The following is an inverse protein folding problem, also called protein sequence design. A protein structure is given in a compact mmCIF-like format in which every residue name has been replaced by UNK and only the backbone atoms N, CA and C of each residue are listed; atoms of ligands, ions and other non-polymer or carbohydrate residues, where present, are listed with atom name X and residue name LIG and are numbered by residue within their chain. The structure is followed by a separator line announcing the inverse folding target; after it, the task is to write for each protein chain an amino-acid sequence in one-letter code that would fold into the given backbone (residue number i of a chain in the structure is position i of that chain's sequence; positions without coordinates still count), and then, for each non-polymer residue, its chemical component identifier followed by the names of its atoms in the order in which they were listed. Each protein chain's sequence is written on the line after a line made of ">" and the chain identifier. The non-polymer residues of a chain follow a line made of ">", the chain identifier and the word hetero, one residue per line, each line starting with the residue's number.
data_IF_093422665790
#
_entry.id   IF_093422665790
#
_cell.length_a   1.000
_cell.length_b   1.000
_cell.length_c   1.000
_cell.angle_alpha   90.00
_cell.angle_beta   90.00
_cell.angle_gamma   90.00
#
_symmetry.space_group_name_H-M   'P 1'
#
loop_
_entity.id
_entity.type
_entity.pdbx_description
1 polymer ?
#
# COMPACT_ATOMS: atom_id res chain seq x y z
N UNK A 1 -6.31 -5.53 -7.67
CA UNK A 1 -6.29 -5.14 -6.07
C UNK A 1 -5.14 -3.47 -6.26
N UNK A 2 -6.12 -2.95 -5.41
CA UNK A 2 -5.64 -1.36 -4.89
C UNK A 2 -4.32 -1.07 -4.51
N UNK A 3 -3.45 -0.61 -4.78
CA UNK A 3 -1.85 -0.75 -4.16
C UNK A 3 -2.14 1.04 -4.10
N UNK A 4 -2.65 1.53 -2.88
CA UNK A 4 -2.98 2.95 -2.87
C UNK A 4 -1.48 3.33 -2.37
N UNK A 5 -0.95 4.37 -2.74
CA UNK A 5 0.04 4.81 -2.65
C UNK A 5 0.45 6.38 -2.69
N UNK A 6 0.79 6.95 -1.31
CA UNK A 6 1.08 8.04 -1.21
C UNK A 6 2.57 8.64 -1.44
N UNK A 7 2.68 9.45 -2.53
CA UNK A 7 4.16 9.68 -3.74
C UNK A 7 4.25 11.24 -2.63
N UNK A 8 5.73 11.54 -2.47
CA UNK A 8 6.56 12.71 -2.18
C UNK A 8 5.85 14.03 -2.65
N UNK A 9 6.44 14.87 -2.63
CA UNK A 9 6.34 16.36 -3.33
C UNK A 9 6.68 16.38 -4.85
N UNK A 10 5.82 16.23 -6.11
CA UNK A 10 6.17 16.31 -7.30
C UNK A 10 6.56 18.03 -7.53
N UNK A 11 8.01 18.04 -8.67
CA UNK A 11 8.42 19.10 -8.57
C UNK A 11 8.28 19.20 -9.78
N UNK A 12 8.43 20.54 -10.46
CA UNK A 12 7.90 21.08 -11.83
C UNK A 12 8.98 20.52 -12.62
N UNK A 13 8.12 19.98 -13.77
CA UNK A 13 9.33 19.05 -15.33
C UNK A 13 9.12 17.52 -14.75
N UNK A 14 10.00 17.19 -15.18
CA UNK A 14 10.09 15.41 -15.15
C UNK A 14 10.77 15.15 -13.96
N UNK A 15 9.95 13.75 -13.38
CA UNK A 15 10.36 13.54 -11.91
C UNK A 15 9.80 11.93 -12.30
N UNK A 16 11.05 11.13 -11.55
CA UNK A 16 11.03 9.64 -11.72
C UNK A 16 10.48 9.18 -9.69
N UNK A 17 9.80 8.19 -9.58
CA UNK A 17 9.36 8.05 -8.47
C UNK A 17 9.34 6.18 -8.62
N UNK A 18 9.98 6.34 -7.72
CA UNK A 18 10.41 5.10 -7.31
C UNK A 18 10.04 3.85 -5.93
N UNK A 19 9.10 3.24 -5.80
CA UNK A 19 8.76 2.99 -4.59
C UNK A 19 9.09 1.01 -4.24
N UNK A 20 9.13 0.52 -3.10
CA UNK A 20 9.23 -0.45 -2.60
C UNK A 20 7.92 -1.35 -2.78
N UNK A 21 7.65 -2.42 -3.15
CA UNK A 21 6.65 -3.41 -2.87
C UNK A 21 6.33 -3.59 -1.35
N UNK A 22 7.55 -3.57 -0.57
CA UNK A 22 7.52 -3.42 0.90
C UNK A 22 6.72 -2.05 1.84
N UNK A 23 6.77 -1.25 1.10
CA UNK A 23 6.18 0.02 1.48
C UNK A 23 4.87 0.02 0.94
N UNK A 24 4.14 -0.90 0.38
CA UNK A 24 2.68 -0.87 0.04
C UNK A 24 1.96 -0.64 1.54
N UNK A 25 0.64 0.55 1.29
CA UNK A 25 -0.19 0.71 2.12
C UNK A 25 -0.87 -0.93 2.99
N UNK A 26 -1.74 -1.59 2.06
CA UNK A 26 -2.66 -2.47 1.85
C UNK A 26 -1.83 -4.01 3.26
N UNK A 27 -0.42 -3.49 2.66
CA UNK A 27 0.44 -4.71 3.42
C UNK A 27 1.09 -4.79 4.68
N UNK A 28 0.92 -5.37 5.48
CA UNK A 28 1.74 -5.52 6.89
C UNK A 28 3.04 -6.84 6.63
N UNK A 29 4.21 -6.45 7.84
CA UNK A 29 5.12 -7.83 7.36
C UNK A 29 3.86 -9.05 8.83
N UNK A 30 5.00 -10.05 8.43
CA UNK A 30 4.44 -10.90 9.21
C UNK A 30 4.50 -11.14 10.45
N UNK A 31 3.64 -11.42 11.54
CA UNK A 31 3.69 -10.70 13.04
C UNK A 31 4.40 -12.45 13.47
N UNK A 32 5.30 -11.92 14.80
CA UNK A 32 6.20 -12.96 15.19
C UNK A 32 5.06 -13.76 16.23
N UNK A 33 5.94 -14.84 16.56
CA UNK A 33 5.32 -16.17 16.71
C UNK A 33 5.45 -15.45 18.72
N UNK A 34 4.43 -16.52 18.97
CA UNK A 34 3.88 -16.20 20.57
C UNK A 34 5.55 -16.59 21.47
N UNK A 35 6.14 -17.58 20.61
CA UNK A 35 7.26 -17.31 21.44
C UNK A 35 8.37 -16.98 21.01
N UNK A 36 8.35 -15.85 19.97
CA UNK A 36 9.58 -14.50 19.69
C UNK A 36 9.07 -13.92 20.67
N UNK A 37 7.93 -13.01 20.66
CA UNK A 37 7.59 -12.17 21.87
C UNK A 37 7.83 -12.57 23.29
N UNK A 38 8.31 -13.98 23.49
CA UNK A 38 8.43 -14.28 24.81
C UNK A 38 9.78 -13.80 24.87
N UNK A 39 10.87 -14.53 24.23
CA UNK A 39 12.29 -13.95 23.99
C UNK A 39 12.64 -13.15 24.25
N UNK A 40 11.57 -12.36 22.78
CA UNK A 40 12.48 -10.60 22.87
C UNK A 40 12.22 -9.90 24.51
N UNK A 41 10.61 -10.11 24.85
CA UNK A 41 10.61 -9.48 26.07
C UNK A 41 11.78 -9.63 27.85
N UNK A 42 12.23 -11.28 27.14
CA UNK A 42 12.93 -11.66 28.22
C UNK A 42 14.44 -10.99 28.05
N UNK A 43 14.69 -10.79 26.29
CA UNK A 43 16.01 -10.66 26.71
C UNK A 43 15.91 -8.87 27.26
N UNK A 44 14.82 -8.06 26.51
CA UNK A 44 15.36 -6.64 26.57
C UNK A 44 15.06 -6.70 28.81
N UNK A 45 14.24 -7.26 29.13
CA UNK A 45 14.33 -7.42 30.42
C UNK A 45 15.73 -8.09 31.15
N UNK A 46 16.25 -8.48 30.53
CA UNK A 46 18.03 -9.09 31.21
C UNK A 46 18.79 -8.25 30.58
N UNK A 47 18.91 -7.69 29.74
CA UNK A 47 19.87 -6.27 29.48
C UNK A 47 19.56 -5.51 29.98
N UNK A 48 18.15 -4.89 30.25
CA UNK A 48 17.84 -3.55 30.45
C UNK A 48 17.66 -2.94 29.64
N UNK A 49 17.23 -3.31 28.38
CA UNK A 49 17.11 -2.00 26.81
C UNK A 49 15.83 -2.74 26.69
N UNK A 50 14.89 -1.41 25.80
CA UNK A 50 13.82 -1.10 25.58
C UNK A 50 13.44 -2.40 25.16
N UNK A 51 12.38 -2.42 24.57
CA UNK A 51 11.59 -3.55 24.16
C UNK A 51 10.76 -2.69 23.04
N UNK A 52 11.13 -3.64 22.08
CA UNK A 52 10.89 -2.50 20.20
C UNK A 52 10.04 -3.48 19.27
N UNK A 53 8.76 -3.52 19.10
CA UNK A 53 7.34 -4.22 18.32
C UNK A 53 7.14 -3.32 17.72
N UNK A 54 7.31 -2.23 17.34
CA UNK A 54 6.96 -1.28 16.57
C UNK A 54 6.64 -1.49 15.34
N UNK A 55 7.59 -2.40 14.16
CA UNK A 55 7.11 -2.95 13.37
C UNK A 55 6.26 -4.08 13.26
N UNK A 56 5.60 -4.46 14.40
CA UNK A 56 4.72 -5.70 14.30
C UNK A 56 2.76 -4.98 14.98
N UNK A 57 3.13 -3.35 15.51
CA UNK A 57 1.70 -3.01 15.77
C UNK A 57 0.45 -3.27 15.10
N UNK A 58 0.25 -3.28 13.60
CA UNK A 58 -0.48 -3.95 13.40
C UNK A 58 -0.75 -4.86 12.61
N UNK A 59 -1.83 -5.54 13.17
CA UNK A 59 -1.81 -7.45 12.62
C UNK A 59 -2.95 -7.13 11.10
N UNK A 60 -3.39 -5.62 11.52
CA UNK A 60 -5.13 -5.30 10.52
C UNK A 60 -4.44 -5.06 9.30
N UNK A 61 -4.16 -6.03 8.03
CA UNK A 61 -3.03 -5.79 6.74
C UNK A 61 -3.06 -6.71 6.20
N UNK A 62 -3.49 -6.76 4.79
CA UNK A 62 -3.15 -8.27 3.99
C UNK A 62 -1.49 -8.57 4.37
N UNK A 63 -1.25 -9.26 4.17
CA UNK A 63 0.26 -10.44 4.48
C UNK A 63 1.29 -9.58 3.80
N UNK A 64 1.90 -9.11 3.12
CA UNK A 64 3.32 -8.83 2.31
C UNK A 64 3.49 -9.99 1.69
N UNK A 65 3.29 -11.35 1.81
CA UNK A 65 3.65 -12.48 1.48
C UNK A 65 2.38 -12.72 -0.01
N UNK A 66 1.38 -11.95 0.67
CA UNK A 66 0.10 -12.07 -0.65
C UNK A 66 -0.53 -10.77 -1.53
N UNK A 67 1.00 -9.66 -1.15
CA UNK A 67 0.75 -8.75 -2.28
C UNK A 67 0.39 -9.07 -4.02
N UNK A 68 0.62 -10.34 -4.08
CA UNK A 68 0.39 -10.80 -5.99
C UNK A 68 -0.43 -11.79 -6.05
N UNK A 69 -1.38 -11.83 -6.64
CA UNK A 69 -2.25 -12.95 -6.85
C UNK A 69 -1.18 -14.19 -7.38
N UNK A 70 -1.87 -15.31 -7.10
CA UNK A 70 -0.62 -16.75 -7.55
C UNK A 70 -0.37 -16.78 -8.94
N UNK A 71 -0.79 -15.95 -9.61
CA UNK A 71 -0.07 -16.08 -10.86
C UNK A 71 -0.07 -17.96 -11.39
N UNK A 72 -0.03 -18.33 -12.83
CA UNK A 72 0.36 -19.55 -12.77
C UNK A 72 2.30 -19.35 -13.88
N UNK A 73 2.38 -20.88 -14.07
CA UNK A 73 3.69 -21.13 -14.47
C UNK A 73 4.15 -20.81 -15.46
N UNK A 74 3.16 -20.28 -16.55
CA UNK A 74 3.19 -19.94 -17.49
C UNK A 74 2.97 -18.66 -17.67
N UNK A 75 2.85 -17.70 -16.59
CA UNK A 75 2.97 -16.21 -16.83
C UNK A 75 1.11 -16.15 -16.57
N UNK A 76 0.55 -15.28 -15.68
CA UNK A 76 -0.81 -15.15 -16.07
C UNK A 76 -1.17 -13.35 -16.07
N UNK A 77 -1.41 -12.93 -17.19
CA UNK A 77 -1.38 -11.44 -17.69
C UNK A 77 -2.53 -10.53 -16.61
N UNK A 78 -1.88 -9.45 -16.56
CA UNK A 78 -2.39 -8.32 -15.77
C UNK A 78 -2.36 -7.17 -15.83
N UNK A 79 -3.56 -5.82 -16.17
CA UNK A 79 -3.29 -4.58 -16.22
C UNK A 79 -2.96 -4.38 -15.09
N UNK A 80 -1.65 -3.61 -15.12
CA UNK A 80 -0.93 -2.55 -13.68
C UNK A 80 -1.15 -1.70 -14.07
N UNK A 81 -2.07 -0.75 -13.39
CA UNK A 81 -3.24 0.74 -13.01
C UNK A 81 -2.01 1.50 -12.17
N UNK A 82 -1.96 2.64 -12.94
CA UNK A 82 -1.17 3.50 -12.11
C UNK A 82 -1.89 4.96 -12.59
N UNK A 83 -2.81 5.72 -11.33
CA UNK A 83 -3.48 7.21 -11.39
C UNK A 83 -2.72 7.86 -10.05
N UNK A 84 -2.66 9.21 -11.11
CA UNK A 84 -2.14 10.17 -9.49
C UNK A 84 -3.12 11.17 -9.70
N UNK A 85 -3.61 11.42 -8.56
CA UNK A 85 -4.27 13.03 -8.01
C UNK A 85 -3.87 13.49 -7.48
N UNK A 86 -4.36 14.88 -7.09
CA UNK A 86 -3.92 16.13 -6.35
C UNK A 86 -4.21 16.14 -4.92
N UNK A 87 -2.93 15.34 -4.37
CA UNK A 87 -2.81 15.23 -2.71
C UNK A 87 -3.46 16.30 -2.23
N UNK A 88 -3.77 17.52 -2.29
CA UNK A 88 -4.33 18.89 -1.28
C UNK A 88 -5.39 18.54 -1.25
N UNK A 89 -5.98 18.38 -2.43
CA UNK A 89 -7.95 17.86 -2.25
C UNK A 89 -8.44 16.63 -1.87
N UNK A 90 -7.08 15.58 -1.63
CA UNK A 90 -7.40 13.92 -1.16
C UNK A 90 -7.40 13.89 0.42
N UNK A 91 -6.32 14.59 1.03
CA UNK A 91 -6.27 14.44 1.99
C UNK A 91 -7.38 15.25 3.20
N UNK A 92 -7.87 14.30 3.65
CA UNK A 92 -8.46 14.54 4.81
C UNK A 92 -7.76 14.64 6.28
N UNK A 93 -6.42 14.71 6.31
CA UNK A 93 -5.91 14.57 7.55
C UNK A 93 -4.13 14.82 7.00
N UNK A 94 -3.70 16.13 7.92
CA UNK A 94 -2.44 16.41 7.83
C UNK A 94 -1.33 15.19 7.92
N UNK A 95 -0.67 15.36 6.60
CA UNK A 95 0.53 14.03 6.50
C UNK A 95 0.20 12.88 5.84
N UNK A 96 -1.03 13.24 5.38
CA UNK A 96 -1.44 11.68 4.66
C UNK A 96 -0.40 11.07 3.73
N UNK A 97 0.37 11.93 3.07
CA UNK A 97 1.54 11.82 2.71
C UNK A 97 2.91 11.13 3.05
N UNK A 98 2.63 11.65 4.39
CA UNK A 98 3.66 11.27 5.30
C UNK A 98 3.74 10.06 5.73
N UNK A 99 2.46 9.65 6.03
CA UNK A 99 1.89 7.99 7.08
C UNK A 99 1.90 6.68 5.67
N UNK A 100 2.91 5.71 6.09
CA UNK A 100 3.13 4.54 5.90
C UNK A 100 1.53 3.88 6.56
N UNK A 101 0.82 4.27 7.20
CA UNK A 101 -0.05 3.56 8.23
C UNK A 101 -1.54 3.49 7.68
N UNK A 102 -1.60 4.07 5.86
CA UNK A 102 -2.66 4.23 5.39
C UNK A 102 -2.91 2.92 5.15
N UNK A 103 -3.90 2.07 6.45
CA UNK A 103 -4.34 0.92 6.73
C UNK A 103 -6.42 1.06 5.86
N UNK A 104 -6.66 0.12 5.02
CA UNK A 104 -7.43 -0.34 4.19
C UNK A 104 -7.99 -0.88 5.50
N UNK A 105 -7.87 -0.45 6.45
CA UNK A 105 -8.88 -0.85 7.85
C UNK A 105 -8.93 -0.20 8.83
N UNK A 106 -8.42 1.25 8.27
CA UNK A 106 -9.27 2.64 9.07
C UNK A 106 -7.76 3.26 9.67
N UNK A 107 -8.05 4.46 10.29
CA UNK A 107 -7.05 5.32 11.13
C UNK A 107 -7.30 4.46 12.51
N UNK A 108 -6.82 4.75 14.16
CA UNK A 108 -7.17 4.38 15.08
C UNK A 108 -7.70 5.86 15.58
N UNK A 109 -7.25 7.38 14.99
CA UNK A 109 -7.77 8.34 15.06
C UNK A 109 -9.33 8.27 14.89
N UNK A 110 -9.42 7.53 14.09
CA UNK A 110 -11.65 7.34 13.48
C UNK A 110 -11.33 8.10 12.23
N UNK A 111 -10.79 8.85 11.65
CA UNK A 111 -10.69 9.57 10.44
C UNK A 111 -10.13 8.94 9.45
N UNK A 112 -10.89 8.75 8.13
CA UNK A 112 -9.86 7.78 7.23
C UNK A 112 -9.33 8.96 6.52
N UNK A 113 -8.31 9.00 6.10
CA UNK A 113 -7.25 9.83 6.21
C UNK A 113 -7.31 10.32 4.30
N UNK A 114 -7.96 10.06 3.51
CA UNK A 114 -8.60 10.18 2.23
C UNK A 114 -9.85 10.52 2.12
N UNK A 115 -10.40 11.71 1.27
CA UNK A 115 -11.54 12.09 1.32
C UNK A 115 -11.95 11.78 -0.33
N UNK A 116 -10.85 10.63 -1.13
CA UNK A 116 -12.04 9.88 -2.12
C UNK A 116 -12.67 8.76 -1.85
N UNK A 117 -13.53 8.42 -2.31
CA UNK A 117 -13.97 7.15 -2.76
C UNK A 117 -13.06 5.62 -2.60
N UNK A 118 -13.55 4.82 -1.42
CA UNK A 118 -12.88 3.53 -1.86
C UNK A 118 -12.40 2.94 -3.16
N UNK A 119 -11.87 2.80 -3.91
CA UNK A 119 -11.65 2.11 -5.14
C UNK A 119 -11.48 3.61 -6.33
N UNK A 120 -11.17 4.75 -5.63
CA UNK A 120 -11.19 5.60 -6.80
C UNK A 120 -9.61 5.68 -7.63
N UNK A 121 -9.93 5.78 -8.67
CA UNK A 121 -10.91 6.26 -9.92
C UNK A 121 -11.73 5.38 -10.61
N UNK A 122 -11.66 3.81 -9.97
CA UNK A 122 -12.44 2.76 -10.19
C UNK A 122 -13.36 2.36 -9.70
N UNK A 123 -13.61 2.83 -8.95
CA UNK A 123 -15.15 2.70 -7.95
C UNK A 123 -16.34 2.83 -8.94
N UNK A 124 -16.68 3.94 -10.13
CA UNK A 124 -17.71 4.04 -11.10
C UNK A 124 -17.80 3.09 -11.97
N UNK A 125 -18.91 2.96 -12.69
CA UNK A 125 -18.89 2.62 -14.04
C UNK A 125 -18.51 3.04 -14.63
N UNK A 126 -17.76 2.46 -15.94
CA UNK A 126 -17.39 3.76 -17.12
C UNK A 126 -17.52 3.03 -18.34
N UNK A 127 -18.50 3.76 -19.12
CA UNK A 127 -19.25 2.57 -20.15
C UNK A 127 -18.32 2.77 -21.76
N UNK A 128 -17.33 4.18 -21.79
CA UNK A 128 -16.81 4.21 -22.45
C UNK A 128 -14.98 4.31 -22.01
N UNK A 129 -14.17 3.45 -22.40
CA UNK A 129 -13.09 3.54 -21.92
C UNK A 129 -11.84 4.92 -22.21
N UNK A 130 -12.33 5.33 -23.17
CA UNK A 130 -11.87 7.15 -23.62
C UNK A 130 -11.78 7.98 -22.46
N UNK A 131 -12.58 7.78 -21.73
CA UNK A 131 -12.99 8.55 -20.65
C UNK A 131 -11.27 8.43 -19.88
N UNK A 132 -10.90 7.30 -19.28
CA UNK A 132 -10.01 7.21 -18.19
C UNK A 132 -8.59 6.90 -18.98
N UNK A 133 -8.74 6.16 -20.43
CA UNK A 133 -6.99 6.17 -21.40
C UNK A 133 -7.22 7.74 -22.10
N UNK A 134 -8.03 8.87 -21.91
CA UNK A 134 -7.60 9.77 -22.13
C UNK A 134 -7.34 11.19 -21.48
N UNK A 135 -6.80 10.80 -20.20
CA UNK A 135 -6.65 11.99 -19.12
C UNK A 135 -4.96 11.18 -19.17
N UNK A 136 -4.21 12.54 -18.69
CA UNK A 136 -3.06 12.15 -18.61
C UNK A 136 -1.90 11.54 -17.21
N UNK A 137 -2.92 11.91 -16.63
CA UNK A 137 -2.52 11.27 -14.97
C UNK A 137 -2.88 9.98 -14.86
N UNK A 138 -3.45 8.88 -15.77
CA UNK A 138 -3.76 7.37 -15.67
C UNK A 138 -3.06 7.16 -16.65
N UNK A 139 -2.65 5.80 -15.91
CA UNK A 139 -1.69 4.45 -17.29
C UNK A 139 -1.74 3.02 -16.70
N UNK A 140 -2.72 2.43 -17.90
CA UNK A 140 -2.61 1.09 -17.88
C UNK A 140 -0.82 0.52 -18.85
N UNK A 141 -0.63 -0.43 -17.86
CA UNK A 141 0.68 -1.10 -18.30
C UNK A 141 0.14 -2.76 -18.51
N UNK A 142 0.33 -3.60 -19.75
CA UNK A 142 0.34 -4.95 -19.49
C UNK A 142 1.39 -6.06 -18.32
N UNK A 143 1.09 -6.50 -18.12
CA UNK A 143 2.02 -7.35 -16.75
C UNK A 143 2.08 -8.89 -16.75
N UNK A 144 3.17 -9.74 -16.55
CA UNK A 144 2.87 -10.83 -16.53
C UNK A 144 3.08 -11.58 -15.03
N UNK A 145 2.72 -12.05 -14.17
CA UNK A 145 3.19 -13.26 -13.03
C UNK A 145 3.09 -14.67 -12.86
N UNK A 146 4.41 -14.54 -12.89
CA UNK A 146 4.47 -16.03 -12.80
C UNK A 146 4.77 -16.66 -10.85
N UNK A 147 3.89 -18.00 -11.03
CA UNK A 147 4.23 -18.99 -10.20
C UNK A 147 5.47 -19.56 -10.12
N UNK A 148 6.02 -20.04 -9.26
CA UNK A 148 7.02 -21.32 -9.13
C UNK A 148 6.91 -22.06 -8.02
N UNK A 149 6.72 -23.25 -8.61
CA UNK A 149 6.60 -24.32 -7.50
C UNK A 149 7.87 -24.49 -6.28
#
# INVERSE_FOLDING_TARGET
>A
MEVKNVSPTVSPGENSLTRSSKDSAITVPDVPSFQDLINKTKEAMTSGSELHLEEYHSSLGLPNRFLLPKGTTEGMDFHFVVFVSDGSEDMAVAGLHESTSFNHYGCHDGKYPDKKPHGYPLDRRVDDERIITGVSNFKAMDIKVFHTE
#
